data_IF_305078802875
#
_entry.id   IF_305078802875
#
_cell.length_a   1.000
_cell.length_b   1.000
_cell.length_c   1.000
_cell.angle_alpha   90.00
_cell.angle_beta   90.00
_cell.angle_gamma   90.00
#
_symmetry.space_group_name_H-M   'P 1'
#
loop_
_entity.id
_entity.type
_entity.pdbx_description
1 polymer ?
#
# COMPACT_ATOMS: atom_id res chain seq x y z
N UNK A 1 7.76 -18.55 9.62
CA UNK A 1 7.93 -17.80 9.07
C UNK A 1 7.08 -16.69 9.59
N UNK A 2 7.45 -15.27 9.39
CA UNK A 2 6.80 -14.22 9.81
C UNK A 2 6.01 -13.10 8.47
N UNK A 3 5.23 -12.86 8.73
CA UNK A 3 4.56 -11.85 7.86
C UNK A 3 3.80 -10.62 8.17
N UNK A 4 3.85 -9.62 7.19
CA UNK A 4 3.67 -7.72 7.76
C UNK A 4 1.93 -8.05 7.35
N UNK A 5 0.88 -8.65 8.19
CA UNK A 5 -0.29 -8.59 7.80
C UNK A 5 -1.55 -7.50 7.10
N UNK A 6 -1.24 -7.99 6.23
CA UNK A 6 -1.74 -6.38 5.21
C UNK A 6 -1.05 -4.77 5.29
N UNK A 7 0.18 -5.19 4.88
CA UNK A 7 1.65 -3.97 5.63
C UNK A 7 1.17 -2.69 4.78
N UNK A 8 0.70 -2.58 3.73
CA UNK A 8 -0.02 -1.44 2.73
C UNK A 8 -0.81 -0.82 3.02
N UNK A 9 -2.00 -1.64 3.01
CA UNK A 9 -3.25 -1.28 3.54
C UNK A 9 -3.55 -0.65 4.71
N UNK A 10 -2.33 -1.06 5.99
CA UNK A 10 -1.75 0.06 6.88
C UNK A 10 -1.13 0.92 6.97
N UNK A 11 -0.41 1.25 6.10
CA UNK A 11 0.34 2.23 5.81
C UNK A 11 -0.36 3.48 4.73
N UNK A 12 -1.03 2.76 3.95
CA UNK A 12 -2.14 4.20 3.63
C UNK A 12 -3.46 4.74 3.97
N UNK A 13 -3.79 3.74 4.93
CA UNK A 13 -4.52 4.11 5.77
C UNK A 13 -4.17 5.06 7.00
N UNK A 14 -2.59 4.91 7.48
CA UNK A 14 -2.34 6.21 8.43
C UNK A 14 -1.70 7.18 7.86
N UNK A 15 -1.02 7.03 6.02
CA UNK A 15 -1.14 8.25 5.23
C UNK A 15 -2.29 9.86 5.60
N UNK A 16 -3.35 8.29 4.77
CA UNK A 16 -4.34 9.28 4.69
C UNK A 16 -5.38 9.86 5.59
N UNK A 17 -5.14 9.13 7.04
CA UNK A 17 -6.11 9.68 8.10
C UNK A 17 -7.30 8.84 8.19
N UNK A 18 -7.65 7.47 7.38
CA UNK A 18 -8.19 7.16 7.50
C UNK A 18 -9.16 6.02 8.47
N UNK A 19 -9.57 6.78 9.44
CA UNK A 19 -9.77 6.34 10.81
C UNK A 19 -10.43 5.13 11.07
N UNK A 20 -11.44 5.14 10.36
CA UNK A 20 -12.17 3.76 10.38
C UNK A 20 -11.65 2.30 10.33
N UNK A 21 -10.45 2.56 8.67
CA UNK A 21 -9.74 1.37 8.63
C UNK A 21 -8.58 1.03 9.88
N UNK A 22 -7.69 2.07 10.58
CA UNK A 22 -6.98 2.39 11.17
C UNK A 22 -7.75 1.49 12.73
N UNK A 23 -8.83 1.82 12.77
CA UNK A 23 -9.53 1.03 13.74
C UNK A 23 -9.47 0.07 13.66
N UNK A 24 -10.64 -0.63 13.13
CA UNK A 24 -10.86 -1.84 12.19
C UNK A 24 -9.12 -2.78 12.10
N UNK A 25 -7.98 -2.43 12.16
CA UNK A 25 -6.73 -2.90 11.90
C UNK A 25 -6.95 -2.84 13.96
N UNK A 26 -6.64 -1.74 14.83
CA UNK A 26 -6.52 -2.10 16.05
C UNK A 26 -7.06 -3.10 17.01
N UNK A 27 -8.59 -3.14 16.10
CA UNK A 27 -9.51 -4.04 16.94
C UNK A 27 -9.29 -5.19 16.40
N UNK A 28 -8.19 -6.00 15.45
CA UNK A 28 -7.95 -6.87 14.76
C UNK A 28 -8.88 -7.85 13.82
N UNK A 29 -9.87 -6.44 13.23
CA UNK A 29 -10.91 -7.04 12.04
C UNK A 29 -10.39 -7.41 10.99
N UNK A 30 -10.44 -8.26 10.51
CA UNK A 30 -10.35 -8.71 8.83
C UNK A 30 -10.59 -7.58 7.65
N UNK A 31 -9.99 -6.75 7.58
CA UNK A 31 -9.99 -5.44 6.86
C UNK A 31 -10.78 -5.88 5.44
N UNK A 32 -11.00 -7.10 4.67
CA UNK A 32 -11.65 -6.98 3.74
C UNK A 32 -13.59 -7.33 4.13
N UNK A 33 -13.73 -8.45 5.07
CA UNK A 33 -14.82 -7.95 5.80
C UNK A 33 -15.15 -6.43 5.96
N UNK A 34 -14.42 -5.98 6.59
CA UNK A 34 -15.00 -4.57 7.15
C UNK A 34 -14.91 -3.57 6.04
N UNK A 35 -14.41 -3.77 4.51
CA UNK A 35 -14.35 -2.85 3.67
C UNK A 35 -15.63 -3.08 3.09
N UNK A 36 -16.39 -4.53 2.90
CA UNK A 36 -17.61 -4.97 2.20
C UNK A 36 -18.80 -4.44 3.40
N UNK A 37 -18.29 -4.59 4.14
CA UNK A 37 -19.73 -4.30 5.13
C UNK A 37 -19.77 -2.54 5.10
N UNK A 38 -18.98 -1.96 5.17
CA UNK A 38 -18.75 -0.73 4.93
C UNK A 38 -19.07 -0.05 3.42
N UNK A 39 -19.27 -0.67 2.06
CA UNK A 39 -19.32 -1.02 0.80
C UNK A 39 -20.88 -1.16 0.26
N UNK A 40 -21.38 -1.87 1.24
CA UNK A 40 -22.92 -2.47 1.04
C UNK A 40 -23.72 -2.15 2.39
N UNK A 41 -23.37 -2.06 3.39
CA UNK A 41 -24.04 -1.91 4.83
C UNK A 41 -24.35 -3.20 5.41
N UNK A 42 -23.81 -4.16 5.15
CA UNK A 42 -24.04 -5.68 5.65
C UNK A 42 -22.86 -6.03 6.68
N UNK A 43 -23.66 -6.72 7.47
CA UNK A 43 -22.52 -7.54 7.84
C UNK A 43 -21.39 -8.82 7.57
N UNK A 44 -20.51 -8.88 7.71
CA UNK A 44 -19.21 -9.91 7.46
C UNK A 44 -18.40 -10.32 8.31
N UNK A 45 -18.54 -11.99 7.86
CA UNK A 45 -17.72 -12.45 8.85
C UNK A 45 -16.68 -13.75 8.03
N UNK A 46 -15.66 -13.16 8.05
CA UNK A 46 -14.67 -14.55 7.06
C UNK A 46 -15.38 -15.59 6.73
N UNK A 47 -15.90 -16.74 8.16
CA UNK A 47 -16.28 -18.16 8.01
C UNK A 47 -17.79 -17.89 8.67
N UNK A 48 -18.83 -16.90 8.27
CA UNK A 48 -19.80 -16.55 8.72
C UNK A 48 -20.77 -15.79 7.76
N UNK A 49 -21.42 -15.39 8.48
CA UNK A 49 -22.47 -14.11 7.60
C UNK A 49 -21.59 -13.35 6.63
N UNK A 50 -22.53 -13.63 5.20
CA UNK A 50 -22.42 -13.07 4.04
C UNK A 50 -20.31 -13.21 4.05
N UNK A 51 -19.89 -14.18 4.43
CA UNK A 51 -17.94 -14.82 4.21
C UNK A 51 -18.14 -15.28 2.76
N UNK A 52 -18.62 -15.27 1.74
CA UNK A 52 -18.19 -15.56 0.67
C UNK A 52 -18.15 -14.08 -0.25
N UNK A 53 -18.97 -12.88 0.51
CA UNK A 53 -18.22 -11.37 -0.20
C UNK A 53 -17.30 -11.02 0.40
N UNK A 54 -16.60 -11.59 1.15
CA UNK A 54 -15.27 -11.17 1.86
C UNK A 54 -14.06 -11.30 0.42
N UNK A 55 -13.85 -11.86 -0.35
CA UNK A 55 -13.50 -12.17 -2.03
C UNK A 55 -13.70 -11.01 -2.68
N UNK A 56 -15.05 -10.24 -2.36
CA UNK A 56 -15.34 -8.88 -3.19
C UNK A 56 -14.34 -7.89 -2.56
N UNK A 57 -14.08 -7.69 -1.61
CA UNK A 57 -13.86 -7.24 -0.23
C UNK A 57 -12.28 -6.81 -0.52
N UNK A 58 -11.56 -8.11 -1.13
CA UNK A 58 -10.11 -8.48 -1.17
C UNK A 58 -9.57 -8.05 -2.49
N UNK A 59 -10.68 -7.45 -3.53
CA UNK A 59 -10.18 -7.69 -4.87
C UNK A 59 -10.08 -5.92 -4.90
N UNK A 60 -11.57 -5.46 -4.19
CA UNK A 60 -11.49 -4.16 -3.78
C UNK A 60 -10.54 -3.77 -3.06
N UNK A 61 -10.16 -3.66 -2.61
CA UNK A 61 -9.19 -3.11 -1.45
C UNK A 61 -7.68 -3.19 -2.25
N UNK A 62 -7.40 -4.48 -2.92
CA UNK A 62 -6.43 -4.55 -3.64
C UNK A 62 -5.90 -3.52 -4.66
N UNK A 63 -7.15 -3.53 -5.70
CA UNK A 63 -7.22 -2.98 -7.19
C UNK A 63 -7.80 -1.11 -6.70
N UNK A 64 -8.33 -0.73 -5.95
CA UNK A 64 -8.95 0.45 -5.89
C UNK A 64 -8.09 1.37 -4.82
N UNK A 65 -7.51 0.80 -3.71
CA UNK A 65 -6.34 1.41 -3.18
C UNK A 65 -5.21 2.60 -3.67
N UNK A 66 -4.65 2.02 -5.10
CA UNK A 66 -3.73 2.83 -5.84
C UNK A 66 -4.75 3.38 -7.50
N UNK A 67 -6.10 3.73 -7.27
CA UNK A 67 -6.47 4.66 -7.89
C UNK A 67 -7.21 3.75 -9.53
N UNK A 68 -6.91 2.28 -9.06
CA UNK A 68 -7.36 0.82 -10.04
C UNK A 68 -9.09 0.87 -10.02
N UNK A 69 -9.28 0.97 -11.67
CA UNK A 69 -10.46 0.72 -11.70
C UNK A 69 -11.07 -0.35 -12.37
N UNK A 70 -12.12 -0.60 -13.17
CA UNK A 70 -12.81 -1.56 -13.31
C UNK A 70 -12.17 -2.88 -14.14
N UNK A 71 -10.68 -2.26 -15.31
CA UNK A 71 -9.95 -3.04 -15.34
C UNK A 71 -8.59 -3.44 -14.74
N UNK A 72 -8.80 -2.88 -13.99
CA UNK A 72 -7.68 -3.61 -12.57
C UNK A 72 -8.40 -4.52 -11.97
N UNK A 73 -9.68 -4.15 -11.52
CA UNK A 73 -10.79 -5.04 -11.54
C UNK A 73 -10.71 -6.73 -12.02
N UNK A 74 -10.86 -6.67 -13.01
CA UNK A 74 -10.94 -7.61 -14.34
C UNK A 74 -9.43 -8.51 -14.22
N UNK A 75 -8.18 -7.31 -13.80
CA UNK A 75 -6.45 -8.23 -14.10
C UNK A 75 -6.44 -8.84 -13.02
N UNK A 76 -7.53 -8.74 -11.90
CA UNK A 76 -7.55 -9.67 -10.58
C UNK A 76 -7.49 -10.51 -10.12
N UNK A 77 -8.56 -10.87 -11.85
CA UNK A 77 -9.47 -12.24 -11.56
C UNK A 77 -10.84 -11.76 -11.09
N UNK A 78 -11.63 -10.74 -10.97
CA UNK A 78 -13.03 -10.55 -10.98
C UNK A 78 -14.13 -11.02 -11.63
N UNK A 79 -13.92 -11.22 -12.77
CA UNK A 79 -15.42 -12.21 -13.44
C UNK A 79 -14.79 -13.36 -13.47
N UNK A 80 -13.83 -14.25 -13.59
CA UNK A 80 -13.34 -15.25 -12.81
C UNK A 80 -14.20 -16.03 -11.22
N UNK A 81 -14.17 -14.85 -10.73
CA UNK A 81 -14.69 -14.86 -9.24
C UNK A 81 -16.15 -15.35 -9.28
N UNK A 82 -16.70 -14.72 -10.40
CA UNK A 82 -17.91 -14.68 -10.08
C UNK A 82 -18.76 -12.98 -10.18
N UNK A 83 -17.91 -12.11 -9.89
CA UNK A 83 -18.46 -10.62 -10.13
C UNK A 83 -18.63 -10.64 -11.38
N UNK A 84 -19.83 -10.41 -12.11
CA UNK A 84 -20.51 -9.99 -13.41
C UNK A 84 -19.64 -8.27 -13.90
N UNK A 85 -19.78 -8.23 -14.98
CA UNK A 85 -19.16 -6.66 -15.08
C UNK A 85 -19.85 -5.69 -15.28
N UNK A 86 -20.94 -5.71 -15.11
CA UNK A 86 -22.53 -4.51 -14.82
C UNK A 86 -21.94 -4.43 -13.42
N UNK A 87 -21.47 -5.21 -12.33
CA UNK A 87 -21.44 -4.75 -10.98
C UNK A 87 -20.03 -3.97 -11.01
N UNK A 88 -19.32 -4.01 -11.60
CA UNK A 88 -17.38 -3.22 -11.69
C UNK A 88 -17.40 -2.57 -11.52
N UNK A 89 -18.21 -1.42 -11.76
CA UNK A 89 -18.30 0.22 -11.62
C UNK A 89 -18.89 0.21 -10.34
N UNK A 90 -19.63 -0.18 -9.78
CA UNK A 90 -20.36 -0.23 -8.42
C UNK A 90 -19.48 -0.65 -7.65
N UNK A 91 -18.68 -1.73 -8.04
CA UNK A 91 -17.79 -1.71 -6.37
C UNK A 91 -16.52 -0.58 -6.51
N UNK A 92 -16.29 0.02 -7.30
CA UNK A 92 -15.11 1.25 -7.66
C UNK A 92 -15.71 2.29 -6.69
N UNK A 93 -16.86 2.88 -7.36
CA UNK A 93 -17.67 3.59 -6.85
C UNK A 93 -18.03 3.41 -4.99
N UNK A 94 -18.65 2.25 -4.55
CA UNK A 94 -18.40 1.91 -3.45
C UNK A 94 -17.32 2.10 -2.25
N UNK A 95 -16.51 1.46 -2.98
CA UNK A 95 -15.14 1.44 -2.70
C UNK A 95 -14.51 2.66 -2.19
N UNK A 96 -14.39 3.53 -3.16
CA UNK A 96 -14.49 4.90 -2.95
C UNK A 96 -14.97 5.91 -1.84
N UNK A 97 -16.39 5.90 -1.90
CA UNK A 97 -17.15 6.14 -1.20
C UNK A 97 -16.76 6.20 0.08
N UNK A 98 -16.43 4.53 0.72
CA UNK A 98 -16.08 4.36 2.30
C UNK A 98 -15.00 5.15 1.92
N UNK A 99 -13.66 5.15 1.60
CA UNK A 99 -12.38 5.63 1.69
C UNK A 99 -12.06 6.54 1.45
N UNK A 100 -12.80 7.67 1.74
CA UNK A 100 -12.73 9.22 1.36
C UNK A 100 -11.35 9.52 1.48
N UNK A 101 -11.26 9.39 2.60
CA UNK A 101 -9.43 10.00 2.81
C UNK A 101 -8.20 9.71 2.10
N UNK A 102 -8.68 8.59 1.84
CA UNK A 102 -7.85 7.76 1.12
C UNK A 102 -7.82 8.13 -0.53
N UNK A 103 -8.69 8.64 -0.92
CA UNK A 103 -9.13 9.33 -2.39
C UNK A 103 -8.72 10.53 -2.35
N UNK A 104 -9.09 11.31 -1.25
CA UNK A 104 -8.18 12.71 -1.17
C UNK A 104 -7.02 12.41 -0.90
N UNK A 105 -6.54 11.80 -0.14
CA UNK A 105 -4.66 11.75 -0.13
C UNK A 105 -3.90 11.45 -1.46
N UNK A 106 -4.88 10.59 -2.63
CA UNK A 106 -4.51 10.41 -3.78
C UNK A 106 -4.19 11.64 -4.06
N UNK A 107 -5.10 12.80 -4.44
CA UNK A 107 -5.41 14.21 -4.91
C UNK A 107 -4.65 15.02 -4.47
N UNK A 108 -4.24 14.59 -3.27
CA UNK A 108 -3.41 16.04 -2.74
C UNK A 108 -1.94 15.47 -2.91
N UNK A 109 -1.41 14.21 -3.11
CA UNK A 109 -0.49 13.91 -3.21
C UNK A 109 -0.10 14.39 -4.95
N UNK A 110 -1.37 14.44 -5.73
CA UNK A 110 -0.89 14.83 -7.28
C UNK A 110 -0.28 16.56 -6.93
N UNK A 111 -1.44 17.12 -6.41
CA UNK A 111 -1.24 18.71 -6.33
C UNK A 111 -0.10 18.87 -5.67
N UNK A 112 0.32 18.29 -4.71
CA UNK A 112 1.84 18.21 -4.09
C UNK A 112 2.94 18.08 -4.74
N UNK A 113 3.01 16.88 -6.03
CA UNK A 113 4.03 17.09 -7.00
C UNK A 113 3.61 17.56 -8.24
N UNK A 114 2.50 18.41 -7.98
CA UNK A 114 2.15 18.69 -9.40
C UNK A 114 2.77 20.72 -9.02
N UNK A 115 2.83 21.01 -7.89
CA UNK A 115 3.56 22.31 -7.41
C UNK A 115 4.83 22.12 -7.31
N UNK A 116 5.60 20.87 -7.10
CA UNK A 116 7.07 20.90 -6.88
C UNK A 116 7.22 20.79 -8.27
N UNK A 117 7.06 20.05 -9.13
CA UNK A 117 7.58 19.97 -10.32
C UNK A 117 7.41 21.71 -11.17
N UNK A 118 6.43 22.18 -11.28
CA UNK A 118 5.85 23.51 -11.80
C UNK A 118 6.76 24.58 -11.35
N UNK A 119 6.56 24.47 -9.71
CA UNK A 119 7.30 25.61 -9.53
C UNK A 119 8.51 25.66 -9.04
N UNK A 120 9.04 24.20 -8.79
CA UNK A 120 10.29 24.17 -8.35
C UNK A 120 10.67 24.14 -6.51
N UNK A 121 9.06 24.47 -6.23
CA UNK A 121 9.37 24.68 -4.96
C UNK A 121 8.64 23.50 -3.78
N UNK A 122 9.53 23.53 -2.40
CA UNK A 122 9.57 22.47 -2.09
C UNK A 122 7.78 22.83 -1.12
N UNK A 123 7.05 21.85 -1.24
CA UNK A 123 5.61 21.58 -0.22
C UNK A 123 5.73 20.16 0.49
N UNK A 124 4.87 20.62 1.78
CA UNK A 124 4.52 19.45 2.32
C UNK A 124 3.27 18.93 2.66
N UNK A 125 3.00 17.95 2.90
CA UNK A 125 1.92 16.85 2.42
C UNK A 125 1.82 16.01 4.30
N UNK A 126 1.36 16.66 5.43
CA UNK A 126 1.87 15.94 6.25
C UNK A 126 3.07 15.07 6.64
N UNK A 127 2.47 14.16 6.54
CA UNK A 127 4.05 12.92 6.94
C UNK A 127 5.72 13.04 5.49
N UNK A 128 4.83 13.74 4.21
CA UNK A 128 5.48 13.47 3.05
C UNK A 128 6.43 14.94 2.75
N UNK A 129 7.62 15.46 1.93
CA UNK A 129 8.12 16.43 2.14
C UNK A 129 8.36 16.05 0.49
N UNK A 130 8.03 16.65 -1.01
CA UNK A 130 7.94 16.95 -1.99
C UNK A 130 8.99 18.37 -2.44
N UNK A 131 10.20 17.90 -3.39
CA UNK A 131 10.67 18.94 -3.64
C UNK A 131 11.83 18.46 -4.72
N UNK A 132 11.73 19.88 -5.29
CA UNK A 132 12.98 19.66 -6.79
C UNK A 132 14.54 19.78 -6.38
N UNK A 133 15.26 19.49 -6.64
CA UNK A 133 16.65 19.40 -6.53
C UNK A 133 17.74 18.22 -7.83
N UNK A 134 18.67 19.72 -8.39
CA UNK A 134 19.44 18.61 -9.46
C UNK A 134 18.61 18.28 -10.93
N UNK A 135 17.52 18.77 -11.24
CA UNK A 135 17.16 18.10 -12.43
C UNK A 135 16.03 16.95 -12.41
N UNK A 136 16.05 16.46 -11.00
CA UNK A 136 14.94 15.58 -10.19
C UNK A 136 14.22 16.12 -9.11
N UNK A 137 12.68 15.39 -9.29
CA UNK A 137 11.72 15.23 -8.31
C UNK A 137 11.83 14.35 -7.07
N UNK A 138 11.61 15.00 -6.00
CA UNK A 138 11.86 13.89 -4.84
C UNK A 138 10.44 13.94 -3.94
N UNK A 139 10.14 12.81 -3.93
CA UNK A 139 9.08 12.56 -2.09
C UNK A 139 10.29 11.84 -0.88
N UNK A 140 10.15 12.64 0.11
CA UNK A 140 11.03 12.29 1.24
C UNK A 140 10.04 11.54 2.44
N UNK A 141 10.33 10.52 2.74
CA UNK A 141 9.51 9.94 3.65
C UNK A 141 9.81 10.27 4.97
N UNK A 142 8.93 9.66 5.83
CA UNK A 142 9.69 9.96 7.15
C UNK A 142 10.88 8.71 7.60
N UNK A 143 11.07 8.30 6.93
CA UNK A 143 12.02 7.00 7.27
C UNK A 143 13.58 8.20 6.88
N UNK A 144 13.06 8.87 6.16
CA UNK A 144 14.28 9.83 5.33
C UNK A 144 15.03 9.44 4.09
N UNK A 145 14.51 8.18 3.68
CA UNK A 145 14.59 7.95 1.85
C UNK A 145 13.24 8.95 1.50
N UNK A 146 14.60 8.74 0.37
CA UNK A 146 14.00 9.57 -0.87
C UNK A 146 13.56 8.97 -2.18
N UNK A 147 12.04 9.07 -2.60
CA UNK A 147 12.07 8.75 -3.72
C UNK A 147 12.30 9.61 -5.09
N UNK A 148 13.08 9.06 -5.95
CA UNK A 148 13.62 10.11 -7.35
C UNK A 148 13.20 10.12 -8.33
N UNK A 149 12.41 11.11 -9.26
CA UNK A 149 11.76 11.35 -10.35
C UNK A 149 12.63 11.42 -11.37
N UNK A 150 13.15 10.74 -12.33
CA UNK A 150 14.54 12.14 -12.74
C UNK A 150 13.94 12.97 -13.99
N UNK A 151 14.15 14.09 -14.37
CA UNK A 151 13.97 15.14 -15.45
C UNK A 151 12.53 15.31 -15.42
N UNK A 152 11.31 15.66 -14.49
CA UNK A 152 10.37 15.56 -13.96
C UNK A 152 9.90 16.68 -15.01
N UNK A 153 8.42 16.50 -15.84
CA UNK A 153 8.14 18.06 -16.19
C UNK A 153 6.30 17.87 -16.33
N UNK A 154 5.78 18.99 -16.60
CA UNK A 154 4.14 18.88 -16.88
C UNK A 154 4.19 18.30 -18.19
N UNK A 155 3.65 16.90 -18.50
CA UNK A 155 3.41 16.92 -19.68
C UNK A 155 1.28 16.43 -20.00
N UNK A 156 1.36 16.25 -20.89
CA UNK A 156 -0.24 15.47 -20.93
C UNK A 156 -0.16 13.91 -21.28
N UNK A 157 -1.29 13.63 -20.29
CA UNK A 157 -1.63 12.03 -20.77
C UNK A 157 -2.57 11.38 -21.92
N UNK A 158 -2.31 10.46 -21.64
CA UNK A 158 -3.76 9.73 -22.44
C UNK A 158 -4.83 10.05 -22.98
N UNK A 159 -5.67 11.14 -22.03
CA UNK A 159 -6.87 11.41 -21.93
C UNK A 159 -6.74 13.24 -22.09
N UNK A 160 -5.77 13.71 -22.85
CA UNK A 160 -5.73 15.17 -23.11
C UNK A 160 -5.65 15.78 -21.91
N UNK A 161 -5.18 15.20 -20.44
CA UNK A 161 -5.28 15.94 -19.35
C UNK A 161 -3.96 16.52 -18.67
N UNK A 162 -3.64 17.48 -18.05
CA UNK A 162 -2.10 17.84 -17.33
C UNK A 162 -1.67 16.59 -16.85
N UNK A 163 -0.67 16.35 -16.64
CA UNK A 163 -0.12 15.46 -15.73
C UNK A 163 1.34 15.53 -15.30
N UNK A 164 2.03 14.56 -13.95
CA UNK A 164 3.64 14.54 -14.01
C UNK A 164 3.76 13.64 -15.40
N UNK A 165 5.07 13.83 -16.00
CA UNK A 165 5.71 12.80 -17.02
C UNK A 165 7.43 12.67 -16.48
N UNK A 166 8.10 11.65 -16.51
CA UNK A 166 9.29 11.82 -15.72
C UNK A 166 10.66 10.54 -16.85
N UNK A 167 11.60 10.60 -16.58
CA UNK A 167 12.37 9.26 -17.54
C UNK A 167 12.77 8.16 -16.45
N UNK A 168 12.23 7.26 -16.73
CA UNK A 168 12.66 5.89 -16.11
C UNK A 168 12.31 4.45 -17.23
N UNK A 169 12.76 3.67 -16.61
CA UNK A 169 12.38 2.29 -17.10
C UNK A 169 11.21 1.53 -17.34
N UNK A 170 10.43 1.65 -18.40
CA UNK A 170 9.13 0.85 -19.15
C UNK A 170 8.77 -0.23 -19.26
N UNK A 171 7.95 -0.66 -19.31
CA UNK A 171 7.50 -2.16 -19.57
C UNK A 171 8.65 -2.89 -20.44
N UNK A 172 8.83 -1.82 -21.46
CA UNK A 172 10.07 -2.35 -22.58
C UNK A 172 10.89 -3.04 -22.26
N UNK A 173 11.46 -2.26 -20.78
CA UNK A 173 12.89 -2.39 -20.14
C UNK A 173 13.63 -1.52 -20.86
N UNK A 174 13.61 -0.26 -21.73
CA UNK A 174 13.98 0.78 -22.11
C UNK A 174 13.76 1.94 -21.61
N UNK A 175 14.56 2.94 -21.40
CA UNK A 175 14.48 3.99 -20.71
C UNK A 175 13.76 4.96 -22.02
N UNK A 176 12.37 5.37 -20.96
CA UNK A 176 11.33 6.46 -22.00
C UNK A 176 10.82 7.17 -21.02
N UNK A 177 9.60 7.81 -21.39
CA UNK A 177 8.54 9.11 -20.40
C UNK A 177 7.88 8.35 -20.41
N UNK A 178 7.85 8.37 -18.43
CA UNK A 178 6.58 7.77 -17.93
C UNK A 178 5.81 8.68 -17.83
N UNK A 179 4.11 8.52 -18.24
CA UNK A 179 2.95 9.74 -17.50
C UNK A 179 3.36 8.90 -15.80
N UNK A 180 2.53 10.25 -14.58
CA UNK A 180 2.29 9.00 -13.59
C UNK A 180 1.24 9.87 -13.13
N UNK A 181 0.41 9.65 -11.92
CA UNK A 181 -0.46 11.12 -11.02
C UNK A 181 -0.64 10.13 -10.24
N UNK A 182 -1.69 11.15 -9.13
CA UNK A 182 -1.67 10.95 -7.35
C UNK A 182 -1.56 9.47 -7.38
N UNK A 183 -2.73 8.69 -7.20
CA UNK A 183 -2.88 7.17 -6.95
C UNK A 183 -1.62 6.37 -7.22
N UNK A 184 -0.33 6.31 -8.75
CA UNK A 184 1.03 5.80 -8.69
C UNK A 184 1.75 6.54 -7.77
N UNK A 185 1.80 7.80 -7.90
CA UNK A 185 2.98 8.26 -6.75
C UNK A 185 2.65 7.50 -4.77
N UNK A 186 1.24 7.63 -4.59
CA UNK A 186 0.86 7.02 -3.49
C UNK A 186 1.37 5.78 -3.27
N UNK A 187 0.83 4.91 -4.51
CA UNK A 187 1.40 3.50 -4.50
C UNK A 187 2.93 3.18 -4.08
N UNK A 188 4.17 3.93 -5.22
CA UNK A 188 5.22 4.06 -4.63
C UNK A 188 5.76 4.46 -2.86
N UNK A 189 4.83 5.84 -2.72
CA UNK A 189 4.89 6.18 -1.13
C UNK A 189 4.64 5.08 -0.26
N UNK A 190 3.72 4.04 -0.50
CA UNK A 190 3.39 3.20 0.59
C UNK A 190 4.11 2.28 0.39
N UNK A 191 4.46 1.58 -0.97
CA UNK A 191 5.15 0.43 -1.34
C UNK A 191 6.84 0.77 -0.34
N UNK A 192 7.53 1.65 -0.44
CA UNK A 192 8.46 2.46 -0.13
C UNK A 192 8.61 2.53 1.29
N UNK A 193 7.73 2.90 1.93
CA UNK A 193 7.55 2.91 3.09
C UNK A 193 7.18 1.08 3.77
N UNK A 194 6.73 0.71 3.26
CA UNK A 194 6.69 -1.04 3.63
C UNK A 194 7.74 -1.50 3.28
N UNK A 195 9.04 -1.17 2.67
CA UNK A 195 10.23 -2.10 2.55
C UNK A 195 10.85 -1.15 3.80
N UNK A 196 10.89 0.54 4.44
CA UNK A 196 11.49 0.82 5.45
C UNK A 196 11.67 0.04 6.58
N UNK A 197 10.11 -0.43 6.53
CA UNK A 197 9.57 -1.35 8.04
C UNK A 197 10.18 -2.72 8.16
N UNK A 198 10.17 -3.31 7.06
CA UNK A 198 10.19 -4.49 7.03
C UNK A 198 11.75 -4.19 7.04
N UNK A 199 13.08 -3.19 6.40
CA UNK A 199 14.20 -3.39 6.78
C UNK A 199 14.64 -3.26 7.94
N UNK A 200 13.59 -2.11 8.99
CA UNK A 200 13.59 -1.90 10.39
C UNK A 200 13.78 -2.92 10.84
N UNK A 201 12.55 -3.98 10.81
CA UNK A 201 12.30 -5.39 11.27
C UNK A 201 13.59 -6.17 11.10
N UNK A 202 14.21 -6.24 10.22
CA UNK A 202 15.71 -7.26 9.76
C UNK A 202 16.64 -6.33 10.67
N UNK A 203 16.52 -4.95 10.78
CA UNK A 203 17.29 -4.67 11.70
C UNK A 203 17.34 -5.25 13.44
N UNK A 204 16.41 -4.77 13.68
CA UNK A 204 15.49 -5.46 14.68
C UNK A 204 15.96 -6.70 15.25
N UNK A 205 15.69 -7.83 14.45
CA UNK A 205 15.98 -8.67 14.34
C UNK A 205 17.81 -9.63 13.59
N UNK A 206 18.40 -8.56 13.51
CA UNK A 206 19.98 -9.35 13.46
C UNK A 206 20.31 -10.27 14.27
N UNK A 207 19.80 -10.77 15.04
CA UNK A 207 20.81 -11.62 15.98
C UNK A 207 19.95 -13.08 15.94
N UNK A 208 18.85 -13.05 14.44
CA UNK A 208 18.35 -14.16 14.32
C UNK A 208 18.97 -14.83 13.03
N UNK A 209 18.81 -16.06 12.87
CA UNK A 209 19.24 -16.20 11.66
C UNK A 209 18.55 -15.94 10.03
N UNK A 210 18.22 -14.60 9.47
CA UNK A 210 17.44 -14.22 8.40
C UNK A 210 17.82 -14.66 7.14
N UNK A 211 16.97 -16.23 6.97
CA UNK A 211 17.51 -17.28 5.62
C UNK A 211 17.68 -16.65 4.52
N UNK A 212 16.45 -16.58 4.56
CA UNK A 212 15.21 -15.20 3.32
C UNK A 212 14.39 -14.08 3.42
N UNK A 213 14.24 -13.23 2.69
CA UNK A 213 12.90 -12.48 2.64
C UNK A 213 12.47 -12.77 1.58
N UNK A 214 11.19 -12.40 1.25
CA UNK A 214 10.28 -12.63 -0.01
C UNK A 214 9.00 -11.25 0.25
N UNK A 215 8.49 -10.82 -0.53
CA UNK A 215 7.79 -9.81 -0.22
C UNK A 215 7.46 -8.50 1.16
N UNK A 216 6.83 -8.97 1.71
CA UNK A 216 7.02 -8.20 3.32
C UNK A 216 7.19 -9.20 4.62
N UNK A 217 7.74 -10.39 3.87
CA UNK A 217 7.93 -11.87 4.89
C UNK A 217 9.22 -11.90 5.11
N UNK A 218 9.64 -12.33 6.46
CA UNK A 218 11.20 -12.99 7.01
C UNK A 218 11.07 -14.77 7.33
N UNK A 219 11.77 -14.87 6.54
CA UNK A 219 11.94 -16.61 7.15
C UNK A 219 13.09 -16.65 7.65
N UNK A 220 12.98 -17.14 9.22
CA UNK A 220 14.38 -17.06 9.99
C UNK A 220 14.01 -18.75 10.52
N UNK A 221 16.06 -18.80 9.93
CA UNK A 221 16.28 -20.22 11.17
C UNK A 221 16.25 -20.14 12.36
N UNK A 222 16.12 -20.63 13.27
CA UNK A 222 15.78 -20.81 15.07
C UNK A 222 15.82 -22.05 15.17
N UNK A 223 16.12 -21.89 16.40
CA UNK A 223 15.97 -23.13 17.42
C UNK A 223 14.67 -23.32 17.85
N UNK A 224 14.27 -24.53 18.09
CA UNK A 224 12.49 -25.02 18.27
C UNK A 224 12.27 -24.68 19.35
N UNK A 225 13.13 -23.91 20.30
CA UNK A 225 12.73 -22.83 21.77
C UNK A 225 12.47 -21.98 21.85
N UNK A 226 12.79 -21.39 20.06
CA UNK A 226 12.81 -19.88 19.88
C UNK A 226 11.23 -19.38 20.10
N UNK A 227 10.26 -18.34 20.73
CA UNK A 227 8.92 -18.41 20.95
C UNK A 227 8.70 -17.51 19.35
N UNK A 228 7.95 -18.19 18.30
CA UNK A 228 6.99 -17.68 17.32
C UNK A 228 6.47 -16.22 17.57
N UNK A 229 5.33 -15.90 18.79
CA UNK A 229 5.03 -15.07 19.10
C UNK A 229 6.50 -13.95 19.85
N UNK A 230 7.42 -14.05 20.55
CA UNK A 230 8.01 -13.26 20.72
C UNK A 230 8.63 -12.12 19.89
N UNK A 231 8.71 -13.58 18.65
CA UNK A 231 9.75 -12.74 16.88
C UNK A 231 8.50 -12.29 16.31
N UNK A 232 7.21 -12.47 16.15
CA UNK A 232 6.28 -11.49 15.64
C UNK A 232 5.75 -10.23 16.17
N UNK A 233 5.98 -10.34 17.68
CA UNK A 233 6.31 -9.00 18.36
C UNK A 233 7.36 -7.77 18.19
N UNK A 234 8.43 -9.21 18.16
CA UNK A 234 9.92 -7.94 17.47
C UNK A 234 9.76 -7.51 16.30
N UNK A 235 8.96 -8.22 15.46
CA UNK A 235 8.86 -7.78 14.18
C UNK A 235 7.61 -6.68 13.73
N UNK A 236 6.60 -6.72 14.62
CA UNK A 236 5.87 -5.84 14.61
C UNK A 236 5.96 -4.83 15.09
N UNK A 237 7.17 -4.55 15.89
CA UNK A 237 7.56 -2.78 16.80
C UNK A 237 7.47 -2.03 15.43
N UNK A 238 6.27 -1.07 15.72
CA UNK A 238 6.73 -0.20 15.11
C UNK A 238 7.55 1.16 15.58
N UNK A 239 8.29 1.55 14.36
CA UNK A 239 9.42 2.48 14.59
C UNK A 239 9.29 3.85 14.90
N UNK A 240 10.51 4.69 15.66
CA UNK A 240 9.61 5.57 15.86
C UNK A 240 9.34 7.14 15.02
N UNK A 241 9.85 6.46 13.90
CA UNK A 241 9.36 7.77 12.86
C UNK A 241 7.99 7.78 12.31
N UNK A 242 7.64 6.31 12.46
CA UNK A 242 5.85 5.69 12.18
C UNK A 242 4.95 5.77 12.88
N UNK A 243 5.32 6.60 13.86
CA UNK A 243 4.20 6.93 15.01
C UNK A 243 2.27 6.54 14.69
N UNK A 244 1.79 5.94 15.62
CA UNK A 244 0.57 5.77 15.90
C UNK A 244 -0.15 4.98 13.95
N UNK A 245 0.98 4.17 13.58
CA UNK A 245 0.61 2.83 12.39
C UNK A 245 0.42 2.17 13.44
N UNK A 246 -0.52 0.86 12.85
CA UNK A 246 -0.92 0.42 13.74
C UNK A 246 -0.18 -0.93 12.56
N UNK A 247 0.87 -1.99 13.54
CA UNK A 247 1.59 -3.33 12.69
C UNK A 247 0.68 -4.14 13.26
N UNK A 248 0.63 -5.07 12.21
CA UNK A 248 0.70 -6.66 12.87
C UNK A 248 1.44 -7.77 11.71
N UNK A 249 2.04 -8.89 12.59
CA UNK A 249 3.03 -10.14 12.08
C UNK A 249 2.11 -11.00 12.30
N UNK A 250 1.60 -12.26 11.72
CA UNK A 250 1.27 -13.43 12.03
C UNK A 250 2.36 -14.23 11.22
N UNK A 251 2.48 -15.36 11.51
CA UNK A 251 3.29 -16.15 11.73
C UNK A 251 3.26 -17.54 11.61
N UNK A 252 3.67 -18.49 10.92
CA UNK A 252 3.67 -19.99 11.37
C UNK A 252 5.10 -20.80 11.70
N UNK A 253 5.04 -22.08 12.04
CA UNK A 253 6.29 -22.97 11.99
C UNK A 253 6.52 -23.72 11.17
N UNK A 254 7.36 -24.16 10.07
CA UNK A 254 7.49 -25.15 8.76
C UNK A 254 8.63 -25.66 9.19
N UNK A 255 9.14 -26.72 8.54
CA UNK A 255 10.64 -27.64 8.59
C UNK A 255 10.41 -26.98 6.65
N UNK A 256 9.84 -26.51 5.93
CA UNK A 256 10.02 -25.94 4.79
C UNK A 256 9.27 -25.08 4.25
N UNK A 257 9.66 -24.01 3.57
CA UNK A 257 9.47 -22.86 3.57
C UNK A 257 7.96 -23.66 2.03
N UNK A 258 6.45 -22.88 2.68
CA UNK A 258 5.95 -23.34 1.86
C UNK A 258 4.93 -22.07 1.69
N UNK A 259 4.15 -21.11 0.76
CA UNK A 259 3.41 -20.17 0.01
C UNK A 259 2.18 -20.73 0.47
N UNK A 260 1.84 -19.98 1.38
CA UNK A 260 0.34 -19.95 1.56
C UNK A 260 -1.01 -18.91 0.69
#
# INVERSE_FOLDING_TARGET
>A
MADFSAIEARVIAWYAGEKWKSDAFANGEDIYCSTVSRMFGVQVVKHGINGELRQKGKIAELACGYGGSTGALKAMGALEMGISEDELPGIVSSWRAANQQIVCFWWDVDKAVMQAVKYHRSTRLGKLTFFWQSGMHFIRLLSGRNLAYVKPKVGTNRFDSECITYEGVGSAKKWERLDSYGPKFVENIVQATSRDILCNSMRTLRCCDIVMHIHDELVIGADPRVSLKVLCEQMGRVPDWADGLVLRVDGYICDFYKKD
#
